data_IF_705436484199
#
_entry.id   IF_705436484199
#
_cell.length_a   1.000
_cell.length_b   1.000
_cell.length_c   1.000
_cell.angle_alpha   90.00
_cell.angle_beta   90.00
_cell.angle_gamma   90.00
#
_symmetry.space_group_name_H-M   'P 1'
#
loop_
_entity.id
_entity.type
_entity.pdbx_description
1 polymer ?
#
# COMPACT_ATOMS: atom_id res chain seq x y z
N UNK A 1 -11.71 -5.97 5.95
CA UNK A 1 -10.54 -6.49 4.68
C UNK A 1 -11.52 -6.87 3.61
N UNK A 2 -10.57 -6.40 2.59
CA UNK A 2 -11.32 -6.37 1.22
C UNK A 2 -10.77 -7.22 0.52
N UNK A 3 -11.46 -7.69 -0.55
CA UNK A 3 -10.10 -8.54 -1.48
C UNK A 3 -10.69 -7.72 -2.83
N UNK A 4 -9.47 -7.69 -3.53
CA UNK A 4 -9.76 -6.99 -4.89
C UNK A 4 -9.62 -8.15 -6.07
N UNK A 5 -10.35 -7.80 -7.46
CA UNK A 5 -10.61 -8.60 -8.69
C UNK A 5 -9.49 -9.50 -8.91
N UNK A 6 -8.32 -9.19 -8.23
CA UNK A 6 -6.77 -10.19 -8.26
C UNK A 6 -6.88 -11.14 -7.17
N UNK A 7 -7.87 -11.46 -6.59
CA UNK A 7 -7.97 -12.13 -5.14
C UNK A 7 -6.84 -11.60 -3.73
N UNK A 8 -6.41 -10.82 -3.75
CA UNK A 8 -5.23 -9.70 -3.68
C UNK A 8 -5.95 -9.56 -2.01
N UNK A 9 -5.41 -9.46 -0.64
CA UNK A 9 -6.27 -8.50 0.27
C UNK A 9 -5.79 -7.41 0.61
N UNK A 10 -6.53 -6.47 0.51
CA UNK A 10 -6.20 -5.39 0.91
C UNK A 10 -6.80 -4.21 2.04
N UNK A 11 -6.26 -3.18 2.12
CA UNK A 11 -7.19 -2.10 3.32
C UNK A 11 -6.97 -0.39 2.92
N UNK A 12 -8.01 0.22 2.58
CA UNK A 12 -7.96 1.43 2.31
C UNK A 12 -8.05 2.60 3.97
N UNK A 13 -7.47 3.16 3.78
CA UNK A 13 -7.24 3.88 4.39
C UNK A 13 -7.87 5.91 3.75
N UNK A 14 -9.24 6.45 4.50
CA UNK A 14 -9.35 7.67 4.15
C UNK A 14 -8.41 8.80 3.99
N UNK A 15 -8.22 9.66 3.22
CA UNK A 15 -7.33 10.64 2.81
C UNK A 15 -8.40 11.76 1.72
N UNK A 16 -7.81 13.44 2.28
CA UNK A 16 -8.52 14.51 0.99
C UNK A 16 -8.19 13.61 -0.14
N UNK A 17 -9.74 13.94 -0.62
CA UNK A 17 -9.70 14.10 -2.19
C UNK A 17 -9.24 12.44 -3.15
N UNK A 18 -9.33 10.99 -2.07
CA UNK A 18 -9.85 9.64 -1.86
C UNK A 18 -8.76 8.85 -0.96
N UNK A 19 -8.41 7.93 -1.05
CA UNK A 19 -8.10 6.59 -0.47
C UNK A 19 -6.86 6.50 -1.03
N UNK A 20 -5.86 5.78 0.67
CA UNK A 20 -4.54 5.20 0.48
C UNK A 20 -5.07 4.14 0.37
N UNK A 21 -4.79 2.99 -0.36
CA UNK A 21 -4.99 1.84 -0.71
C UNK A 21 -3.48 1.12 -0.32
N UNK A 22 -3.24 -0.06 0.63
CA UNK A 22 -2.19 -0.94 0.94
C UNK A 22 -2.85 -2.17 0.50
N UNK A 23 -2.20 -2.95 -0.37
CA UNK A 23 -2.75 -4.19 -0.80
C UNK A 23 -1.60 -5.50 -0.39
N UNK A 24 -1.64 -6.23 0.55
CA UNK A 24 -0.60 -7.36 0.53
C UNK A 24 -0.36 -8.09 -0.85
N UNK A 25 0.27 -8.42 -1.42
CA UNK A 25 1.09 -9.31 -2.76
C UNK A 25 1.69 -10.36 -2.08
N UNK A 26 1.11 -11.77 -2.80
CA UNK A 26 1.69 -12.88 -1.79
C UNK A 26 3.08 -13.05 -2.87
N UNK A 27 3.03 -12.74 -4.01
CA UNK A 27 4.63 -13.04 -5.15
C UNK A 27 4.48 -11.36 -5.84
N UNK A 28 5.26 -10.35 -5.33
CA UNK A 28 5.76 -9.17 -5.39
C UNK A 28 6.85 -9.08 -6.97
N UNK A 29 7.08 -8.07 -7.38
CA UNK A 29 8.07 -7.66 -8.57
C UNK A 29 9.33 -8.37 -8.08
N UNK A 30 9.99 -8.58 -7.24
CA UNK A 30 10.92 -9.85 -6.68
C UNK A 30 10.54 -11.55 -6.65
N UNK A 31 9.61 -12.13 -6.52
CA UNK A 31 9.30 -12.94 -6.22
C UNK A 31 8.70 -13.15 -5.12
N UNK A 32 9.19 -11.69 -4.31
CA UNK A 32 8.83 -12.26 -2.78
C UNK A 32 7.56 -11.45 -2.16
N UNK A 33 7.09 -11.67 -0.75
CA UNK A 33 5.74 -11.55 -0.49
C UNK A 33 5.80 -9.60 0.14
N UNK A 34 5.12 -8.91 -0.08
CA UNK A 34 5.02 -7.07 -0.56
C UNK A 34 4.30 -6.77 -0.31
N UNK A 35 4.22 -5.57 0.02
CA UNK A 35 3.06 -4.62 0.14
C UNK A 35 3.48 -3.14 -1.01
N UNK A 36 2.04 -3.58 -1.34
CA UNK A 36 1.65 -2.35 -2.73
C UNK A 36 0.73 -1.05 -2.27
N UNK A 37 1.38 0.04 -1.86
CA UNK A 37 0.62 1.69 -1.81
C UNK A 37 -0.08 1.86 -3.32
N UNK A 38 -0.88 2.28 -3.14
CA UNK A 38 -1.80 3.00 -4.48
C UNK A 38 -2.37 3.99 -3.96
N UNK A 39 -2.95 5.18 -4.77
CA UNK A 39 -3.92 6.14 -4.40
C UNK A 39 -4.99 5.67 -5.17
N UNK A 40 -6.27 5.47 -4.47
CA UNK A 40 -7.71 5.41 -5.56
C UNK A 40 -8.02 6.95 -5.04
N UNK A 41 -8.42 7.67 -6.62
CA UNK A 41 -8.67 8.98 -5.98
C UNK A 41 -10.87 8.53 -6.14
N UNK A 42 -11.44 9.92 -5.98
CA UNK A 42 -12.86 9.71 -5.82
C UNK A 42 -13.72 9.68 -7.48
N UNK A 43 -12.69 9.47 -8.26
CA UNK A 43 -13.61 9.11 -9.49
C UNK A 43 -13.40 7.44 -9.62
N UNK A 44 -12.54 6.51 -8.56
CA UNK A 44 -12.43 5.43 -8.38
C UNK A 44 -11.12 5.05 -9.12
N UNK A 45 -10.12 5.96 -9.83
CA UNK A 45 -9.23 5.53 -10.73
C UNK A 45 -7.97 5.19 -9.74
N UNK A 46 -7.24 4.02 -9.75
CA UNK A 46 -6.14 3.81 -8.81
C UNK A 46 -4.43 3.93 -9.73
N UNK A 47 -3.99 5.10 -9.26
CA UNK A 47 -2.94 5.30 -9.13
C UNK A 47 -1.98 4.71 -8.64
N UNK A 48 -0.68 4.06 -9.50
CA UNK A 48 0.18 3.02 -8.81
C UNK A 48 1.39 3.55 -8.25
N UNK A 49 1.61 3.59 -6.46
CA UNK A 49 2.57 3.69 -6.13
C UNK A 49 3.42 2.63 -5.75
N UNK A 50 4.70 2.65 -4.75
CA UNK A 50 5.41 1.74 -4.41
C UNK A 50 5.19 0.21 -4.11
N UNK A 51 6.09 -0.81 -4.31
CA UNK A 51 5.72 -1.90 -4.02
C UNK A 51 6.99 -2.15 -3.12
N UNK A 52 6.67 -2.90 -2.02
CA UNK A 52 7.30 -2.34 -0.96
C UNK A 52 8.11 -4.08 -0.29
N UNK A 53 8.84 -4.62 -0.01
CA UNK A 53 9.03 -6.20 0.59
C UNK A 53 8.88 -6.42 1.50
N UNK A 54 7.97 -6.97 2.09
CA UNK A 54 7.73 -7.05 3.42
C UNK A 54 8.75 -7.15 4.84
N UNK A 55 10.18 -7.88 4.10
CA UNK A 55 11.66 -7.44 4.83
C UNK A 55 12.19 -6.34 4.85
N UNK A 56 11.24 -5.08 4.47
CA UNK A 56 11.77 -3.92 4.23
C UNK A 56 10.58 -2.74 4.77
N UNK A 57 9.32 -3.35 4.96
CA UNK A 57 8.24 -2.62 5.50
C UNK A 57 8.16 -1.82 6.75
N UNK A 58 8.70 -2.16 7.72
CA UNK A 58 8.87 -1.87 8.88
C UNK A 58 9.91 -0.46 8.77
N UNK A 59 11.00 -0.75 8.30
CA UNK A 59 12.18 -0.04 8.16
C UNK A 59 11.18 1.64 7.18
N UNK A 60 10.50 1.40 6.13
CA UNK A 60 9.80 2.47 5.63
C UNK A 60 8.53 2.91 6.64
N UNK A 61 7.81 2.30 7.00
CA UNK A 61 7.07 3.06 8.58
C UNK A 61 7.28 3.58 9.41
N UNK A 62 8.62 2.96 10.08
CA UNK A 62 9.67 3.82 10.95
C UNK A 62 9.77 4.83 10.48
N UNK A 63 10.73 5.06 9.06
CA UNK A 63 10.93 6.43 8.74
C UNK A 63 10.03 7.80 8.31
N UNK A 64 8.98 7.18 8.16
CA UNK A 64 7.41 8.27 8.31
C UNK A 64 7.24 8.22 9.39
N UNK A 65 7.48 7.55 10.57
CA UNK A 65 6.74 7.76 11.60
C UNK A 65 7.84 8.74 12.09
N UNK A 66 9.20 8.35 12.11
CA UNK A 66 10.47 9.53 13.01
C UNK A 66 10.07 11.01 11.99
N UNK A 67 10.00 10.93 10.65
CA UNK A 67 9.72 12.34 10.28
C UNK A 67 8.75 13.13 10.51
N UNK A 68 7.24 12.74 10.63
CA UNK A 68 6.51 12.99 11.26
C UNK A 68 6.15 13.58 12.84
N UNK A 69 7.23 13.11 13.68
CA UNK A 69 7.83 12.93 14.63
C UNK A 69 8.52 14.19 15.30
N UNK A 70 9.23 14.38 14.70
CA UNK A 70 10.30 15.71 15.08
C UNK A 70 9.25 16.71 14.45
#
# INVERSE_FOLDING_TARGET
>A
MSIDSSDQMFQEVPIPDGQVRVTYIENGWDDSPSVRIQIRDENGHLRQGPEIPITSIAGVVGAVVNLISN
#
